data_IF_635399569484
#
_entry.id   IF_635399569484
#
_cell.length_a   1.000
_cell.length_b   1.000
_cell.length_c   1.000
_cell.angle_alpha   90.00
_cell.angle_beta   90.00
_cell.angle_gamma   90.00
#
_symmetry.space_group_name_H-M   'P 1'
#
loop_
_entity.id
_entity.type
_entity.pdbx_description
1 polymer ?
#
# COMPACT_ATOMS: atom_id res chain seq x y z
N UNK A 1 14.36 4.68 -17.45
CA UNK A 1 13.93 5.90 -16.52
C UNK A 1 12.36 5.07 -16.03
N UNK A 2 11.68 4.84 -15.77
CA UNK A 2 10.47 4.74 -15.53
C UNK A 2 10.63 3.56 -14.45
N UNK A 3 11.12 2.54 -14.25
CA UNK A 3 11.61 1.61 -13.67
C UNK A 3 12.75 2.03 -12.61
N UNK A 4 13.79 2.77 -12.83
CA UNK A 4 14.16 3.56 -11.91
C UNK A 4 13.49 4.75 -10.47
N UNK A 5 12.70 4.83 -11.02
CA UNK A 5 11.75 5.58 -10.43
C UNK A 5 10.94 5.05 -9.53
N UNK A 6 10.09 3.93 -10.31
CA UNK A 6 9.54 3.11 -9.13
C UNK A 6 10.06 2.02 -8.50
N UNK A 7 11.44 1.77 -8.48
CA UNK A 7 12.66 1.22 -7.49
C UNK A 7 12.95 2.45 -6.67
N UNK A 8 13.12 3.57 -6.49
CA UNK A 8 13.01 4.12 -5.74
C UNK A 8 12.21 4.65 -4.98
N UNK A 9 11.04 4.52 -5.29
CA UNK A 9 10.06 4.38 -4.28
C UNK A 9 9.51 3.47 -3.41
N UNK A 10 9.60 2.01 -4.02
CA UNK A 10 9.99 1.41 -3.46
C UNK A 10 10.68 0.91 -2.06
N UNK A 11 12.05 1.45 -2.52
CA UNK A 11 13.37 1.86 -1.33
C UNK A 11 12.63 2.71 -0.12
N UNK A 12 12.28 3.69 -0.86
CA UNK A 12 11.52 4.61 0.27
C UNK A 12 10.65 3.69 1.21
N UNK A 13 9.72 2.94 0.73
CA UNK A 13 8.60 2.37 1.67
C UNK A 13 9.62 1.60 2.77
N UNK A 14 10.12 0.56 1.96
CA UNK A 14 11.23 -0.49 2.89
C UNK A 14 11.45 0.55 3.90
N UNK A 15 12.40 1.80 3.66
CA UNK A 15 12.89 2.37 4.68
C UNK A 15 12.17 2.72 5.70
N UNK A 16 11.02 3.60 5.39
CA UNK A 16 9.71 4.32 6.34
C UNK A 16 9.49 2.87 6.54
N UNK A 17 9.09 1.80 6.29
CA UNK A 17 8.42 0.38 7.23
C UNK A 17 9.42 0.14 8.26
N UNK A 18 10.53 -0.05 7.33
CA UNK A 18 11.56 -0.35 8.84
C UNK A 18 12.05 0.55 9.65
N UNK A 19 12.36 1.70 9.25
CA UNK A 19 12.54 2.59 9.84
C UNK A 19 11.70 2.99 11.56
N UNK A 20 10.40 3.72 10.99
CA UNK A 20 9.64 4.15 11.58
C UNK A 20 8.84 3.22 12.61
N UNK A 21 9.12 1.89 12.49
CA UNK A 21 8.50 1.04 13.53
C UNK A 21 9.70 1.37 14.83
N UNK A 22 10.70 1.10 14.45
CA UNK A 22 11.49 1.51 15.66
C UNK A 22 11.51 2.74 16.59
N UNK A 23 11.05 3.98 15.90
CA UNK A 23 10.70 5.21 16.95
C UNK A 23 9.62 5.64 17.19
N UNK A 24 8.57 4.96 16.59
CA UNK A 24 7.27 5.44 17.22
C UNK A 24 6.46 4.23 17.31
N UNK A 25 5.68 3.87 18.14
CA UNK A 25 4.46 2.60 18.63
C UNK A 25 3.36 3.73 18.23
N UNK A 26 2.94 4.77 17.65
CA UNK A 26 1.92 5.47 18.05
C UNK A 26 1.28 5.14 16.66
N UNK A 27 -0.27 4.51 16.63
CA UNK A 27 -1.19 3.99 15.96
C UNK A 27 -1.14 4.72 14.88
N UNK A 28 -1.77 6.10 15.06
CA UNK A 28 -1.77 7.16 14.70
C UNK A 28 -0.66 7.62 13.42
N UNK A 29 0.14 7.80 14.06
CA UNK A 29 1.43 8.22 13.01
C UNK A 29 1.56 6.98 11.88
N UNK A 30 1.52 5.67 12.39
CA UNK A 30 1.37 4.61 11.64
C UNK A 30 0.18 4.96 10.47
N UNK A 31 -0.83 4.79 11.29
CA UNK A 31 -1.98 5.52 9.99
C UNK A 31 -2.29 6.24 8.72
N UNK A 32 -1.20 7.12 9.36
CA UNK A 32 -1.06 8.21 8.34
C UNK A 32 -0.48 7.37 7.07
N UNK A 33 1.14 7.27 7.96
CA UNK A 33 1.87 6.56 6.61
C UNK A 33 1.38 5.73 5.53
N UNK A 34 0.36 4.38 6.53
CA UNK A 34 0.08 3.45 5.87
C UNK A 34 -1.59 4.23 4.72
N UNK A 35 -2.11 5.27 4.87
CA UNK A 35 -2.57 6.39 4.22
C UNK A 35 -1.86 6.54 3.35
N UNK A 36 -0.59 7.05 3.08
CA UNK A 36 -0.10 7.80 2.23
C UNK A 36 0.52 6.76 1.05
N UNK A 37 0.99 5.42 1.87
CA UNK A 37 1.34 4.54 1.31
C UNK A 37 0.02 3.57 0.06
N UNK A 38 -1.02 3.95 0.59
CA UNK A 38 -2.17 3.05 0.20
C UNK A 38 -2.44 4.22 -1.17
N UNK A 39 -2.24 5.12 -0.56
CA UNK A 39 -2.54 6.74 -1.87
C UNK A 39 -2.07 5.95 -3.13
N UNK A 40 -0.57 5.62 -3.45
CA UNK A 40 0.41 5.35 -3.79
C UNK A 40 -0.05 3.55 -4.73
N UNK A 41 -0.33 2.86 -3.86
CA UNK A 41 -0.98 1.59 -4.60
C UNK A 41 -1.77 1.80 -5.35
N UNK A 42 -3.05 2.59 -4.48
CA UNK A 42 -4.06 2.57 -5.71
C UNK A 42 -4.13 3.67 -7.03
N UNK A 43 -3.01 4.48 -7.15
CA UNK A 43 -1.97 5.01 -8.12
C UNK A 43 -1.52 4.56 -9.34
N UNK A 44 -0.89 2.61 -8.46
CA UNK A 44 -0.52 2.18 -9.39
C UNK A 44 -1.18 1.22 -9.50
N UNK A 45 -2.44 0.76 -9.33
CA UNK A 45 -3.39 -0.20 -9.90
C UNK A 45 -4.09 0.51 -11.04
N UNK A 46 -4.59 2.04 -10.93
CA UNK A 46 -4.88 2.72 -11.94
C UNK A 46 -3.73 2.62 -13.39
N UNK A 47 -2.77 2.87 -12.95
CA UNK A 47 -1.87 2.73 -14.05
C UNK A 47 -1.90 1.73 -14.56
N UNK A 48 -1.88 0.53 -13.72
CA UNK A 48 -1.45 -1.03 -14.18
C UNK A 48 -2.54 -0.95 -15.11
N UNK A 49 -3.81 -0.75 -14.73
CA UNK A 49 -5.35 -1.11 -15.39
C UNK A 49 -5.19 -0.48 -16.80
N UNK A 50 -4.57 0.72 -16.83
CA UNK A 50 -4.88 1.35 -18.41
C UNK A 50 -3.98 0.92 -19.08
N UNK A 51 -2.88 0.50 -18.93
CA UNK A 51 -1.66 -0.20 -19.57
C UNK A 51 -1.94 -1.51 -19.71
N UNK A 52 -2.57 -2.46 -18.87
CA UNK A 52 -3.07 -3.97 -19.73
C UNK A 52 -4.77 -3.85 -20.16
N UNK A 53 -5.46 -2.71 -19.90
CA UNK A 53 -6.34 -2.61 -20.88
C UNK A 53 -6.08 -1.89 -22.23
N UNK A 54 -5.31 -1.56 -22.32
CA UNK A 54 -4.82 -1.07 -24.03
C UNK A 54 -4.21 -1.94 -24.39
N UNK A 55 -3.45 -3.19 -23.51
CA UNK A 55 -3.28 -4.53 -24.10
C UNK A 55 -4.05 -5.87 -24.30
N UNK A 56 -5.44 -5.16 -23.83
CA UNK A 56 -5.99 -6.36 -23.82
C UNK A 56 -5.86 -7.82 -22.68
N UNK A 57 -5.14 -7.24 -21.73
CA UNK A 57 -4.14 -8.42 -20.97
C UNK A 57 -4.97 -8.16 -19.88
N UNK A 58 -6.30 -7.76 -19.46
CA UNK A 58 -6.98 -7.72 -18.18
C UNK A 58 -7.21 -9.01 -17.18
N UNK A 59 -7.22 -10.03 -18.42
CA UNK A 59 -7.72 -10.99 -17.55
C UNK A 59 -6.34 -11.70 -16.90
N UNK A 60 -6.70 -12.69 -15.23
CA UNK A 60 -4.82 -12.72 -14.72
C UNK A 60 -4.41 -13.76 -15.82
N UNK A 61 -5.17 -14.84 -16.29
CA UNK A 61 -4.57 -15.53 -17.19
C UNK A 61 -3.66 -15.46 -18.17
N UNK A 62 -4.09 -14.46 -18.60
CA UNK A 62 -3.10 -13.28 -19.63
C UNK A 62 -1.95 -12.45 -19.17
N UNK A 63 -1.43 -12.80 -17.37
CA UNK A 63 -0.42 -11.47 -17.19
C UNK A 63 0.62 -12.61 -17.26
N UNK A 64 1.96 -11.73 -17.89
CA UNK A 64 3.24 -12.63 -17.25
C UNK A 64 3.85 -12.32 -16.43
N UNK A 65 4.74 -13.18 -15.74
CA UNK A 65 5.67 -13.47 -14.78
C UNK A 65 5.71 -11.91 -13.95
N UNK A 66 6.36 -11.52 -14.68
CA UNK A 66 6.63 -10.55 -14.08
C UNK A 66 5.30 -9.30 -13.43
N UNK A 67 3.87 -8.91 -14.41
CA UNK A 67 2.96 -8.98 -14.21
C UNK A 67 2.35 -9.63 -12.76
N UNK A 68 2.12 -10.69 -12.89
CA UNK A 68 2.50 -11.65 -11.27
C UNK A 68 3.28 -11.02 -10.17
N UNK A 69 4.53 -10.76 -10.43
CA UNK A 69 5.51 -10.28 -9.44
C UNK A 69 4.74 -9.11 -9.20
N UNK A 70 4.79 -8.10 -10.12
CA UNK A 70 4.55 -6.67 -9.26
C UNK A 70 3.68 -6.10 -9.27
N UNK A 71 2.42 -6.69 -9.85
CA UNK A 71 0.90 -6.77 -9.08
C UNK A 71 0.59 -7.70 -7.95
N UNK A 72 0.99 -8.93 -7.87
CA UNK A 72 0.41 -9.58 -7.08
C UNK A 72 0.77 -9.01 -5.83
N UNK A 73 2.13 -8.55 -5.85
CA UNK A 73 2.87 -8.08 -4.42
C UNK A 73 2.22 -6.69 -4.09
N UNK A 74 2.07 -5.82 -4.76
CA UNK A 74 1.53 -4.54 -4.60
C UNK A 74 -0.17 -4.93 -4.00
N UNK A 75 -0.65 -5.90 -4.78
CA UNK A 75 -2.44 -5.90 -4.30
C UNK A 75 -2.36 -6.45 -2.71
N UNK A 76 -1.53 -7.28 -2.90
CA UNK A 76 -1.39 -8.14 -1.14
C UNK A 76 -0.40 -7.13 -0.23
N UNK A 77 0.30 -6.22 -0.60
CA UNK A 77 0.80 -5.68 0.05
C UNK A 77 -0.61 -4.02 0.81
N UNK A 78 -1.47 -3.81 -0.33
CA UNK A 78 -2.47 -2.70 -0.21
C UNK A 78 -3.46 -3.06 0.44
N UNK A 79 -3.62 -4.87 0.22
CA UNK A 79 -4.82 -5.34 1.31
C UNK A 79 -4.74 -5.44 2.32
N UNK A 80 -3.10 -5.72 2.63
CA UNK A 80 -2.84 -5.55 4.29
C UNK A 80 -2.82 -4.15 4.45
N UNK A 81 -2.70 -3.39 4.11
CA UNK A 81 -2.30 -1.71 4.72
C UNK A 81 -4.06 -1.49 4.60
N UNK A 82 -4.83 -1.70 3.55
CA UNK A 82 -6.33 -1.58 3.82
C UNK A 82 -7.03 -2.17 5.35
N UNK A 83 -6.70 -3.31 5.33
CA UNK A 83 -7.17 -4.25 6.88
C UNK A 83 -6.50 -3.64 8.04
N UNK A 84 -5.14 -3.27 8.07
CA UNK A 84 -4.80 -2.57 9.08
C UNK A 84 -5.39 -1.35 9.24
N UNK A 85 -5.72 -0.03 8.55
CA UNK A 85 -6.60 1.38 8.33
C UNK A 85 -7.70 0.81 8.78
N UNK A 86 -8.70 -0.35 8.69
CA UNK A 86 -9.98 -0.30 8.77
C UNK A 86 -9.63 -1.16 10.00
N UNK A 87 -8.66 -1.41 10.82
CA UNK A 87 -8.17 -1.59 12.97
C UNK A 87 -8.94 -3.49 12.86
N UNK A 88 -8.46 -3.70 11.49
CA UNK A 88 -8.50 -5.39 11.53
C UNK A 88 -7.62 -5.81 12.47
N UNK A 89 -8.08 -7.00 13.20
CA UNK A 89 -6.97 -7.29 14.30
C UNK A 89 -6.95 -6.37 15.69
N UNK A 90 -7.50 -5.22 15.86
CA UNK A 90 -7.41 -4.29 16.54
C UNK A 90 -8.41 -4.59 17.80
N UNK A 91 -7.95 -4.97 19.07
CA UNK A 91 -8.52 -5.31 20.19
C UNK A 91 -9.25 -3.97 20.39
N UNK A 92 -10.96 -4.31 20.10
CA UNK A 92 -11.63 -2.99 20.74
C UNK A 92 -11.50 -2.19 21.34
N UNK A 93 -9.88 -1.99 22.58
CA UNK A 93 -9.66 -0.84 23.24
C UNK A 93 -9.16 0.33 22.96
N UNK A 94 -8.70 0.46 21.85
CA UNK A 94 -7.71 1.77 21.52
C UNK A 94 -7.72 2.17 20.03
N UNK A 95 -8.80 2.95 19.38
CA UNK A 95 -9.25 2.89 18.28
C UNK A 95 -10.16 4.31 18.16
N UNK A 96 -10.72 4.55 19.33
CA UNK A 96 -11.40 6.21 19.18
C UNK A 96 -11.17 6.88 20.46
N UNK A 97 -9.95 7.19 20.63
CA UNK A 97 -9.72 8.33 21.41
C UNK A 97 -9.30 10.02 20.48
N UNK A 98 -9.27 10.15 19.33
CA UNK A 98 -9.21 11.22 18.42
C UNK A 98 -10.59 11.98 17.95
N UNK A 99 -11.85 12.09 18.28
CA UNK A 99 -12.86 12.81 17.93
C UNK A 99 -13.60 13.21 19.78
N UNK A 100 -12.73 13.91 20.27
CA UNK A 100 -13.52 15.11 20.96
C UNK A 100 -12.95 15.67 21.72
N UNK A 101 -12.58 17.02 20.92
CA UNK A 101 -12.49 17.98 21.70
C UNK A 101 -13.73 18.77 21.42
N UNK A 102 -14.53 19.32 22.36
CA UNK A 102 -15.33 20.42 22.76
C UNK A 102 -15.89 19.96 24.21
#
# INVERSE_FOLDING_TARGET
MVLTQRGGGMLNFGIVSAVLLRYTDDVNIWSIVQVACLTVDLAYYWSAWRVLGGQGRLSPGAWRAEDWGSLGITVFAGAVRAAFLMAVGFDGRQGVKGAKGQ
#
